data_IF_327505246986
#
_entry.id   IF_327505246986
#
_cell.length_a   1.000
_cell.length_b   1.000
_cell.length_c   1.000
_cell.angle_alpha   90.00
_cell.angle_beta   90.00
_cell.angle_gamma   90.00
#
_symmetry.space_group_name_H-M   'P 1'
#
loop_
_entity.id
_entity.type
_entity.pdbx_description
1 polymer ?
#
# COMPACT_ATOMS: atom_id res chain seq x y z
N UNK A 1 6.87 -6.81 12.58
CA UNK A 1 8.07 -7.13 13.60
C UNK A 1 9.52 -7.06 13.12
N UNK A 2 9.49 -7.19 12.04
CA UNK A 2 11.10 -6.36 11.13
C UNK A 2 11.21 -5.25 11.00
N UNK A 3 10.55 -4.24 10.95
CA UNK A 3 10.94 -2.87 11.54
C UNK A 3 11.29 -2.39 12.89
N UNK A 4 10.73 -3.16 13.56
CA UNK A 4 11.02 -2.72 15.10
C UNK A 4 12.56 -3.65 15.34
N UNK A 5 12.81 -4.36 14.92
CA UNK A 5 14.42 -5.43 14.86
C UNK A 5 15.02 -4.26 14.15
N UNK A 6 14.75 -3.55 13.21
CA UNK A 6 15.59 -2.73 12.97
C UNK A 6 16.06 -1.69 13.02
N UNK A 7 15.51 -1.31 14.58
CA UNK A 7 16.05 -0.54 15.29
C UNK A 7 17.54 -1.03 16.30
N UNK A 8 18.22 -0.08 16.28
CA UNK A 8 19.44 -0.37 17.25
C UNK A 8 19.09 -1.27 18.33
N UNK A 9 19.64 -2.07 19.24
CA UNK A 9 19.17 -2.89 20.35
C UNK A 9 18.96 -1.90 21.59
N UNK A 10 19.95 -0.84 21.72
CA UNK A 10 20.12 0.19 22.62
C UNK A 10 19.46 1.41 22.46
N UNK A 11 18.53 1.66 21.46
CA UNK A 11 17.67 2.97 21.00
C UNK A 11 16.86 3.36 22.21
N UNK A 12 15.99 2.42 22.44
CA UNK A 12 14.81 2.60 23.52
C UNK A 12 15.69 3.12 24.34
N UNK A 13 16.81 2.07 25.42
CA UNK A 13 17.22 2.31 26.18
C UNK A 13 18.33 3.55 26.86
N UNK A 14 18.50 4.29 25.67
CA UNK A 14 18.71 5.50 25.24
C UNK A 14 18.32 6.57 25.54
N UNK A 15 16.48 6.53 25.17
CA UNK A 15 16.05 7.49 24.66
C UNK A 15 15.34 7.41 26.26
N UNK A 16 15.18 6.07 26.80
CA UNK A 16 14.57 6.74 28.38
C UNK A 16 15.68 6.75 29.37
N UNK A 17 16.70 6.84 29.23
CA UNK A 17 18.00 7.22 29.64
C UNK A 17 18.11 9.02 29.54
N UNK A 18 17.66 9.54 28.47
CA UNK A 18 17.55 10.58 28.08
C UNK A 18 16.32 11.71 28.80
N UNK A 19 15.33 10.96 29.63
CA UNK A 19 13.93 11.10 30.22
C UNK A 19 12.90 11.31 29.34
N UNK A 20 12.91 10.35 28.44
CA UNK A 20 11.81 10.76 26.84
C UNK A 20 10.25 9.94 27.68
N UNK A 21 9.17 10.38 28.16
CA UNK A 21 7.90 9.81 28.18
C UNK A 21 7.40 8.76 27.36
N UNK A 22 6.78 8.02 27.93
CA UNK A 22 6.14 6.87 27.17
C UNK A 22 5.24 7.37 25.79
N UNK A 23 4.75 8.69 25.83
CA UNK A 23 4.20 8.79 24.64
C UNK A 23 5.72 10.29 23.80
N UNK A 24 6.02 10.02 24.25
CA UNK A 24 7.62 10.65 23.49
C UNK A 24 8.38 9.89 22.54
N UNK A 25 8.85 8.40 23.25
CA UNK A 25 9.22 7.38 22.84
C UNK A 25 8.77 7.07 21.56
N UNK A 26 7.12 6.86 22.03
CA UNK A 26 6.52 6.48 20.29
C UNK A 26 6.46 7.35 19.24
N UNK A 27 6.18 8.84 19.81
CA UNK A 27 6.60 9.38 18.43
C UNK A 27 7.86 9.06 17.58
N UNK A 28 8.57 8.97 18.43
CA UNK A 28 10.23 9.50 18.50
C UNK A 28 10.64 7.67 17.66
N UNK A 29 10.17 6.72 18.02
CA UNK A 29 10.38 5.78 17.24
C UNK A 29 9.41 5.48 16.06
N UNK A 30 8.23 5.96 15.64
CA UNK A 30 7.52 6.44 14.54
C UNK A 30 8.34 7.14 13.60
N UNK A 31 8.89 7.95 14.15
CA UNK A 31 9.88 8.97 13.60
C UNK A 31 10.83 8.27 12.31
N UNK A 32 11.25 7.58 13.01
CA UNK A 32 12.64 7.03 12.70
C UNK A 32 12.11 5.19 11.51
N UNK A 33 10.93 5.10 12.34
CA UNK A 33 10.41 3.75 12.02
C UNK A 33 10.16 4.67 9.97
N UNK A 34 9.82 5.73 9.57
CA UNK A 34 9.02 6.30 9.09
C UNK A 34 9.22 5.36 7.36
N UNK A 35 10.44 5.48 7.13
CA UNK A 35 10.95 4.66 5.71
C UNK A 35 10.44 2.75 5.74
N UNK A 36 10.63 2.19 6.66
CA UNK A 36 9.50 0.43 7.03
C UNK A 36 8.16 0.90 6.88
N UNK A 37 7.69 1.93 7.80
CA UNK A 37 6.33 2.27 7.66
C UNK A 37 5.85 2.47 5.65
N UNK A 38 6.53 3.56 5.15
CA UNK A 38 6.59 3.51 3.85
C UNK A 38 6.04 1.99 3.08
N UNK A 39 7.35 1.20 3.19
CA UNK A 39 7.52 -0.10 2.83
C UNK A 39 6.20 -1.03 2.69
N UNK A 40 6.20 -0.85 4.35
CA UNK A 40 4.90 -2.01 4.16
C UNK A 40 3.76 -0.90 4.12
N UNK A 41 3.46 0.38 3.79
CA UNK A 41 2.52 0.61 2.82
C UNK A 41 2.20 0.44 1.57
N UNK A 42 3.21 0.84 0.51
CA UNK A 42 3.58 0.07 -0.43
C UNK A 42 2.86 -1.84 -0.89
N UNK A 43 3.61 -2.23 0.17
CA UNK A 43 3.33 -3.91 -0.22
C UNK A 43 1.76 -3.53 0.04
N UNK A 44 1.10 -3.50 1.23
CA UNK A 44 -0.36 -3.36 1.58
C UNK A 44 -1.32 -2.77 0.20
N UNK A 45 -0.74 -2.05 -0.33
CA UNK A 45 -0.81 -1.41 -1.77
C UNK A 45 -1.31 -2.16 -2.56
N UNK A 46 -0.13 -3.05 -2.89
CA UNK A 46 -0.10 -4.05 -3.68
C UNK A 46 -0.92 -5.30 -3.70
N UNK A 47 -0.52 -5.52 -2.53
CA UNK A 47 -1.56 -6.58 -2.21
C UNK A 47 -3.09 -6.52 -2.58
N UNK A 48 -3.59 -5.15 -1.84
CA UNK A 48 -5.28 -4.73 -2.14
C UNK A 48 -5.72 -4.61 -3.37
N UNK A 49 -4.62 -3.93 -4.39
CA UNK A 49 -4.88 -3.64 -5.76
C UNK A 49 -5.18 -5.01 -6.55
N UNK A 50 -4.55 -5.98 -6.05
CA UNK A 50 -4.22 -7.67 -6.93
C UNK A 50 -5.59 -8.57 -5.99
N UNK A 51 -6.18 -8.01 -5.34
CA UNK A 51 -7.32 -8.16 -4.70
C UNK A 51 -8.55 -8.56 -5.20
N UNK A 52 -9.17 -9.16 -6.29
CA UNK A 52 -10.40 -8.73 -7.33
C UNK A 52 -10.98 -9.93 -6.88
N UNK A 53 -11.15 -11.08 -6.30
CA UNK A 53 -12.11 -11.97 -5.35
C UNK A 53 -12.57 -11.86 -4.72
N UNK A 54 -12.20 -11.31 -3.54
CA UNK A 54 -12.90 -10.72 -2.41
C UNK A 54 -13.84 -9.04 -2.52
N UNK A 55 -13.60 -8.41 -3.56
CA UNK A 55 -14.45 -7.20 -3.79
C UNK A 55 -15.34 -7.58 -5.01
N UNK A 56 -15.76 -8.55 -5.52
CA UNK A 56 -16.54 -8.94 -6.53
C UNK A 56 -17.40 -9.92 -5.53
N UNK A 57 -16.78 -10.60 -4.32
CA UNK A 57 -17.90 -11.52 -3.88
C UNK A 57 -18.67 -10.37 -2.41
N UNK A 58 -17.84 -9.78 -2.30
CA UNK A 58 -18.33 -8.76 -0.95
C UNK A 58 -18.78 -7.39 -1.38
N UNK A 59 -18.35 -6.93 -2.48
CA UNK A 59 -18.68 -5.26 -2.94
C UNK A 59 -19.88 -5.35 -4.08
N UNK A 60 -19.90 -6.47 -4.70
CA UNK A 60 -20.58 -6.89 -6.33
C UNK A 60 -20.16 -6.11 -6.97
N UNK A 61 -20.87 -5.95 -8.20
CA UNK A 61 -20.48 -5.72 -9.55
C UNK A 61 -21.80 -4.58 -10.22
N UNK A 62 -22.10 -3.96 -9.83
CA UNK A 62 -23.16 -2.81 -10.20
C UNK A 62 -22.25 -1.89 -11.16
N UNK A 63 -22.59 -1.47 -12.25
CA UNK A 63 -22.06 -0.75 -13.04
C UNK A 63 -22.54 0.82 -12.73
N UNK A 64 -21.50 1.35 -12.30
CA UNK A 64 -21.55 3.20 -11.96
C UNK A 64 -21.75 3.01 -10.20
N UNK A 65 -22.13 2.19 -9.86
CA UNK A 65 -22.08 2.10 -8.20
C UNK A 65 -21.04 1.18 -7.32
N UNK A 66 -20.64 -0.01 -7.95
CA UNK A 66 -20.00 -0.86 -7.28
C UNK A 66 -19.12 -1.20 -7.32
N UNK A 67 -18.83 -1.29 -9.10
CA UNK A 67 -17.97 -1.88 -10.07
C UNK A 67 -16.34 -1.12 -9.99
N UNK A 68 -15.61 -1.68 -9.50
CA UNK A 68 -14.21 -1.19 -9.49
C UNK A 68 -13.27 -1.45 -10.68
N UNK A 69 -12.71 -1.20 -11.25
CA UNK A 69 -11.26 -1.46 -12.54
C UNK A 69 -11.06 -2.70 -12.27
N UNK A 70 -10.68 -3.27 -11.33
CA UNK A 70 -10.36 -4.34 -11.03
C UNK A 70 -11.35 -5.75 -11.67
N UNK A 71 -12.58 -5.66 -10.88
CA UNK A 71 -13.72 -6.20 -11.45
C UNK A 71 -14.35 -6.61 -12.59
N UNK A 72 -14.52 -4.87 -13.05
CA UNK A 72 -14.71 -4.49 -15.03
C UNK A 72 -13.88 -5.38 -15.46
N UNK A 73 -12.56 -5.27 -15.21
CA UNK A 73 -11.49 -6.32 -16.36
C UNK A 73 -11.66 -7.56 -15.95
N UNK A 74 -12.38 -8.82 -14.86
CA UNK A 74 -12.31 -10.00 -15.05
C UNK A 74 -13.62 -9.88 -15.84
N UNK A 75 -14.53 -8.92 -15.44
CA UNK A 75 -16.20 -9.38 -16.05
C UNK A 75 -16.16 -9.45 -17.42
N UNK A 76 -15.60 -8.26 -17.95
CA UNK A 76 -15.64 -7.89 -19.57
C UNK A 76 -14.84 -9.15 -19.81
N UNK A 77 -13.47 -9.41 -19.78
CA UNK A 77 -12.85 -10.86 -20.18
C UNK A 77 -13.42 -12.12 -20.12
N UNK A 78 -14.36 -12.64 -19.10
CA UNK A 78 -15.53 -13.34 -18.70
C UNK A 78 -16.36 -13.08 -20.05
N UNK A 79 -17.20 -12.06 -20.61
CA UNK A 79 -18.25 -11.45 -21.69
C UNK A 79 -17.03 -12.09 -22.93
N UNK A 80 -15.90 -12.27 -23.03
CA UNK A 80 -15.26 -12.11 -24.26
C UNK A 80 -14.91 -10.93 -25.01
N UNK A 81 -15.13 -9.80 -23.99
CA UNK A 81 -15.06 -8.35 -24.50
C UNK A 81 -13.50 -7.85 -24.07
N UNK A 82 -12.75 -8.62 -24.81
CA UNK A 82 -11.15 -8.51 -24.59
C UNK A 82 -10.70 -7.25 -24.88
N UNK A 83 -11.23 -6.23 -26.02
CA UNK A 83 -11.10 -4.88 -26.37
C UNK A 83 -11.19 -4.19 -24.98
N UNK A 84 -12.64 -4.09 -24.16
CA UNK A 84 -12.70 -3.10 -23.29
C UNK A 84 -11.85 -3.97 -21.65
N UNK A 85 -11.66 -5.19 -21.92
CA UNK A 85 -10.69 -5.97 -20.83
C UNK A 85 -8.89 -5.19 -20.74
N UNK A 86 -9.09 -5.14 -21.96
CA UNK A 86 -7.43 -4.73 -22.31
C UNK A 86 -7.38 -3.20 -21.60
N UNK A 87 -8.18 -2.48 -22.44
CA UNK A 87 -8.34 -0.47 -22.09
C UNK A 87 -8.59 -0.38 -20.40
N UNK A 88 -9.77 -1.14 -19.75
CA UNK A 88 -9.49 -1.35 -18.20
C UNK A 88 -8.04 -1.92 -17.49
N UNK A 89 -7.49 -3.20 -17.90
CA UNK A 89 -6.06 -3.20 -17.66
C UNK A 89 -5.30 -2.36 -17.63
N UNK A 90 -4.90 -1.66 -19.23
CA UNK A 90 -3.82 -0.82 -19.27
C UNK A 90 -4.04 0.44 -18.14
N UNK A 91 -5.42 0.77 -17.88
CA UNK A 91 -5.62 1.87 -17.22
C UNK A 91 -5.30 1.86 -15.84
N UNK A 92 -5.52 -0.10 -15.56
CA UNK A 92 -5.47 0.29 -14.39
C UNK A 92 -3.89 -0.22 -14.01
N UNK A 93 -2.92 -0.65 -14.71
CA UNK A 93 -1.72 -0.81 -14.97
C UNK A 93 -0.61 1.01 -14.60
N UNK A 94 -1.44 1.32 -15.67
CA UNK A 94 -1.37 2.87 -15.56
C UNK A 94 -0.92 3.74 -13.75
N UNK A 95 -2.54 3.88 -13.57
CA UNK A 95 -2.22 4.14 -12.32
C UNK A 95 -1.75 3.08 -10.99
N UNK A 96 -2.00 2.16 -11.25
CA UNK A 96 -0.77 1.68 -10.25
C UNK A 96 0.43 1.55 -10.03
N UNK A 97 1.23 1.78 -11.56
CA UNK A 97 2.57 2.54 -11.43
C UNK A 97 3.05 4.01 -11.35
N UNK A 98 1.90 4.73 -11.54
CA UNK A 98 2.03 5.99 -11.20
C UNK A 98 2.03 6.46 -9.35
N UNK A 99 0.92 5.39 -9.12
CA UNK A 99 1.04 5.65 -7.38
C UNK A 99 2.19 5.07 -6.68
N UNK A 100 2.69 3.76 -7.29
CA UNK A 100 3.93 3.01 -6.81
C UNK A 100 4.66 3.61 -6.91
N UNK A 101 5.00 4.27 -8.28
CA UNK A 101 6.55 5.33 -8.49
C UNK A 101 6.79 6.67 -7.51
N UNK A 102 5.46 7.25 -7.41
CA UNK A 102 5.03 8.25 -6.43
C UNK A 102 5.89 7.78 -4.83
N UNK A 103 4.97 6.46 -4.53
CA UNK A 103 5.52 5.60 -3.24
C UNK A 103 7.30 5.71 -2.92
N UNK A 104 7.68 5.40 -4.36
CA UNK A 104 9.28 5.22 -4.34
C UNK A 104 10.14 6.48 -4.33
N UNK A 105 9.44 7.06 -5.01
CA UNK A 105 10.29 8.47 -5.05
C UNK A 105 9.93 9.22 -3.60
N UNK A 106 9.16 9.27 -3.05
CA UNK A 106 8.72 9.53 -1.43
C UNK A 106 9.92 9.11 -0.76
N UNK A 107 9.90 7.55 -0.90
CA UNK A 107 10.86 6.58 0.08
C UNK A 107 12.26 7.22 -0.25
N UNK A 108 12.77 7.34 -1.11
CA UNK A 108 14.19 8.12 -2.22
C UNK A 108 14.65 9.07 -1.37
N UNK A 109 13.44 10.25 -1.34
CA UNK A 109 13.76 11.66 -1.43
C UNK A 109 14.36 12.09 0.17
N UNK A 110 14.46 11.00 0.75
CA UNK A 110 15.62 11.27 1.75
C UNK A 110 16.68 10.46 2.04
N UNK A 111 17.39 10.11 1.11
CA UNK A 111 18.80 10.47 0.89
C UNK A 111 19.85 11.57 1.19
#
# INVERSE_FOLDING_TARGET
LSAINSLPEKFIIQMIGLGANKFQLFFIVLKELKKQIICAVIAGFGAVISEVGASMMVGGNIKGYTRVLTTATVTETGRGNFELAFAYGFILLFITFLINYIFTKLQQKDK
#
